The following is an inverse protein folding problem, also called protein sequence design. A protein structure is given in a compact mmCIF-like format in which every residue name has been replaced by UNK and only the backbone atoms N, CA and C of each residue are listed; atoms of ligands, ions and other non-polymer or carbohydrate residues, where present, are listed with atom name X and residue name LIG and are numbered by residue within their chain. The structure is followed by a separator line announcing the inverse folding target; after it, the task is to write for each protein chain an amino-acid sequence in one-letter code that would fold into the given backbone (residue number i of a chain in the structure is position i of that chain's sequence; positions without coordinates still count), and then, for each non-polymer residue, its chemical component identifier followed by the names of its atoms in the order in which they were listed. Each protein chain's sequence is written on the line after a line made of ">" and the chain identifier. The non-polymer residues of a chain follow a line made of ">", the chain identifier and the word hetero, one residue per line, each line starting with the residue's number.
data_IF_904763300016
#
_entry.id   IF_904763300016
#
_cell.length_a   1.000
_cell.length_b   1.000
_cell.length_c   1.000
_cell.angle_alpha   90.00
_cell.angle_beta   90.00
_cell.angle_gamma   90.00
#
_symmetry.space_group_name_H-M   'P 1'
#
loop_
_entity.id
_entity.type
_entity.pdbx_description
1 polymer ?
#
# COMPACT_ATOMS: atom_id res chain seq x y z
N UNK A 1 -34.11 -25.18 12.92
CA UNK A 1 -32.73 -25.25 12.85
C UNK A 1 -32.69 -24.20 11.97
N UNK A 2 -32.22 -22.97 11.79
CA UNK A 2 -31.82 -22.00 10.41
C UNK A 2 -30.92 -22.97 9.54
N UNK A 3 -31.31 -23.01 8.44
CA UNK A 3 -30.68 -23.93 7.22
C UNK A 3 -29.47 -22.68 6.78
N UNK A 4 -28.71 -23.40 7.56
CA UNK A 4 -27.17 -22.67 6.94
C UNK A 4 -27.28 -22.42 5.53
N UNK A 5 -26.48 -21.70 5.00
CA UNK A 5 -26.23 -21.52 3.60
C UNK A 5 -25.83 -22.73 2.72
N UNK A 6 -26.42 -23.01 1.79
CA UNK A 6 -25.33 -24.04 0.95
C UNK A 6 -23.69 -23.96 1.46
N UNK A 7 -23.04 -22.45 0.91
CA UNK A 7 -22.02 -22.08 0.67
C UNK A 7 -21.51 -22.10 1.48
N UNK A 8 -21.84 -22.40 3.02
CA UNK A 8 -20.82 -22.35 4.11
C UNK A 8 -20.54 -23.83 4.78
N UNK A 9 -21.22 -24.28 4.09
CA UNK A 9 -21.36 -26.01 4.32
C UNK A 9 -19.90 -26.20 3.26
N UNK A 10 -19.43 -25.69 2.52
CA UNK A 10 -18.72 -25.85 1.48
C UNK A 10 -17.26 -26.10 2.49
N UNK A 11 -16.10 -27.59 2.17
CA UNK A 11 -14.96 -27.04 2.85
C UNK A 11 -14.24 -25.38 2.42
N UNK A 12 -12.85 -25.31 3.17
CA UNK A 12 -12.54 -23.60 3.24
C UNK A 12 -11.86 -23.40 1.98
N UNK A 13 -11.83 -25.12 1.29
CA UNK A 13 -10.44 -25.10 0.35
C UNK A 13 -11.50 -24.51 -1.00
N UNK A 14 -12.72 -24.76 -1.14
CA UNK A 14 -13.81 -24.94 -2.78
C UNK A 14 -14.00 -23.42 -2.19
N UNK A 15 -14.09 -22.85 -1.09
CA UNK A 15 -14.23 -21.26 -1.20
C UNK A 15 -13.44 -20.45 -0.88
N UNK A 16 -12.14 -21.04 -1.14
CA UNK A 16 -10.89 -20.18 -1.21
C UNK A 16 -10.75 -19.85 -2.93
N UNK A 17 -11.22 -21.60 -3.74
CA UNK A 17 -11.08 -21.41 -4.96
C UNK A 17 -12.60 -20.15 -5.19
N UNK A 18 -13.54 -19.88 -4.70
CA UNK A 18 -14.39 -19.60 -5.43
C UNK A 18 -13.96 -18.03 -5.37
N UNK A 19 -13.25 -17.59 -3.60
CA UNK A 19 -12.74 -16.42 -3.85
C UNK A 19 -11.57 -16.13 -5.20
N UNK A 20 -10.86 -16.75 -5.43
CA UNK A 20 -9.78 -16.32 -6.37
C UNK A 20 -10.23 -16.50 -7.62
N UNK A 21 -11.27 -16.21 -7.87
CA UNK A 21 -12.20 -16.17 -9.22
C UNK A 21 -12.87 -14.79 -9.29
N UNK A 22 -13.28 -14.73 -8.07
CA UNK A 22 -14.55 -13.47 -7.56
C UNK A 22 -12.80 -12.30 -7.03
N UNK A 23 -11.81 -12.44 -6.59
CA UNK A 23 -11.02 -11.33 -7.10
C UNK A 23 -10.03 -11.83 -8.03
N UNK A 24 -9.68 -11.78 -8.56
CA UNK A 24 -8.79 -11.46 -9.51
C UNK A 24 -7.61 -10.58 -9.02
N UNK A 25 -6.51 -11.11 -9.94
CA UNK A 25 -4.83 -10.34 -9.32
C UNK A 25 -5.19 -9.35 -10.95
N UNK A 26 -5.98 -8.38 -10.77
CA UNK A 26 -6.08 -7.27 -11.58
C UNK A 26 -5.47 -5.98 -10.70
N UNK A 27 -4.64 -5.46 -11.15
CA UNK A 27 -4.04 -4.16 -10.20
C UNK A 27 -5.03 -2.87 -10.04
N UNK A 28 -5.43 -2.74 -8.96
CA UNK A 28 -5.90 -1.17 -9.12
C UNK A 28 -5.11 0.18 -8.57
N UNK A 29 -5.02 0.90 -8.81
CA UNK A 29 -4.49 1.83 -8.62
C UNK A 29 -5.07 2.95 -7.90
N UNK A 30 -5.09 3.84 -6.80
CA UNK A 30 -5.02 4.62 -5.86
C UNK A 30 -6.44 3.62 -5.48
N UNK A 31 -6.78 2.93 -4.35
CA UNK A 31 -7.51 1.91 -3.95
C UNK A 31 -8.00 2.61 -3.29
N UNK A 32 -7.70 3.70 -1.98
CA UNK A 32 -8.04 4.17 -1.29
C UNK A 32 -6.98 5.85 -1.51
N UNK A 33 -7.97 6.88 -1.99
CA UNK A 33 -7.29 7.94 -2.61
C UNK A 33 -6.84 8.45 -1.46
N UNK A 34 -7.40 8.72 -0.06
CA UNK A 34 -6.76 9.45 0.99
C UNK A 34 -5.56 9.05 1.64
N UNK A 35 -5.05 7.55 1.88
CA UNK A 35 -4.44 6.50 2.09
C UNK A 35 -3.06 6.44 1.35
N UNK A 36 -1.58 6.86 1.60
CA UNK A 36 -0.80 6.97 0.79
C UNK A 36 -0.29 5.75 0.16
N UNK A 37 -1.38 4.63 0.28
CA UNK A 37 -1.44 3.55 -0.88
C UNK A 37 -1.48 3.87 -2.39
N UNK A 38 -0.18 3.81 -3.20
CA UNK A 38 -0.38 3.95 -4.79
C UNK A 38 -0.83 2.80 -5.25
N UNK A 39 -1.06 1.79 -4.91
CA UNK A 39 -1.66 0.59 -5.61
C UNK A 39 -1.75 -0.78 -4.93
N UNK A 40 -2.77 -1.48 -5.00
CA UNK A 40 -2.85 -3.32 -4.69
C UNK A 40 -3.28 -4.37 -5.79
N UNK A 41 -2.30 -4.89 -6.05
CA UNK A 41 -2.05 -6.18 -6.35
C UNK A 41 -3.52 -6.85 -7.34
N UNK A 42 -4.93 -6.27 -6.36
CA UNK A 42 -5.95 -7.56 -6.81
C UNK A 42 -7.04 -6.44 -6.06
N UNK A 43 -7.94 -6.85 -6.74
CA UNK A 43 -9.54 -6.02 -6.85
C UNK A 43 -10.13 -6.30 -5.68
N UNK A 44 -10.60 -5.20 -4.81
CA UNK A 44 -10.86 -5.07 -3.56
C UNK A 44 -12.15 -5.54 -3.57
N UNK A 45 -12.40 -6.32 -2.63
CA UNK A 45 -14.33 -6.98 -2.34
C UNK A 45 -15.07 -5.72 -2.44
N UNK A 46 -16.27 -5.54 -3.08
CA UNK A 46 -16.77 -4.90 -3.53
C UNK A 46 -18.41 -5.14 -1.63
N UNK A 47 -19.08 -4.20 -1.92
CA UNK A 47 -19.43 -3.75 -0.48
C UNK A 47 -20.47 -5.28 -0.55
N UNK A 48 -21.02 -5.30 -1.83
CA UNK A 48 -22.41 -5.85 -2.13
C UNK A 48 -21.51 -7.84 -1.43
N UNK A 49 -20.32 -7.79 -1.66
CA UNK A 49 -19.26 -9.27 -1.62
C UNK A 49 -19.56 -9.35 -0.07
N UNK A 50 -19.08 -8.22 0.75
CA UNK A 50 -19.06 -8.10 2.49
C UNK A 50 -20.69 -8.01 3.12
N UNK A 51 -21.77 -7.32 2.47
CA UNK A 51 -22.57 -7.76 3.12
C UNK A 51 -23.79 -8.62 3.16
N UNK A 52 -23.13 -10.06 2.55
CA UNK A 52 -23.84 -11.24 2.58
C UNK A 52 -23.88 -12.07 3.74
N UNK A 53 -22.96 -12.41 4.32
CA UNK A 53 -22.67 -13.20 5.86
C UNK A 53 -21.86 -12.75 7.06
N UNK A 54 -21.77 -12.19 8.26
CA UNK A 54 -20.89 -11.95 9.24
C UNK A 54 -19.90 -13.21 8.96
N UNK A 55 -20.07 -14.38 8.64
CA UNK A 55 -18.51 -15.20 8.79
C UNK A 55 -18.16 -14.93 7.11
N UNK A 56 -18.60 -15.20 6.18
CA UNK A 56 -18.36 -14.45 4.77
C UNK A 56 -17.31 -13.87 4.64
N UNK A 57 -17.99 -12.33 5.06
CA UNK A 57 -17.39 -11.25 5.51
C UNK A 57 -15.83 -11.19 6.11
N UNK A 58 -15.82 -11.88 7.14
CA UNK A 58 -14.62 -12.28 7.57
C UNK A 58 -13.64 -12.96 6.83
N UNK A 59 -14.07 -14.57 6.29
CA UNK A 59 -13.62 -14.71 5.83
C UNK A 59 -12.85 -13.99 4.52
N UNK A 60 -13.67 -13.55 3.73
CA UNK A 60 -13.33 -12.66 2.47
C UNK A 60 -12.12 -11.67 2.34
N UNK A 61 -12.18 -11.36 3.70
CA UNK A 61 -11.58 -9.97 4.24
C UNK A 61 -9.88 -10.48 4.49
N UNK A 62 -10.06 -11.88 5.05
CA UNK A 62 -8.74 -12.59 5.54
C UNK A 62 -8.15 -13.26 4.01
N UNK A 63 -8.86 -13.99 3.28
CA UNK A 63 -8.43 -14.30 2.53
C UNK A 63 -7.56 -13.41 1.32
N UNK A 64 -8.78 -12.16 1.35
CA UNK A 64 -8.04 -10.83 0.47
C UNK A 64 -7.10 -10.13 1.02
N UNK A 65 -6.66 -10.09 1.88
CA UNK A 65 -5.32 -9.41 3.09
C UNK A 65 -4.06 -10.26 2.70
N UNK A 66 -4.35 -11.70 2.90
CA UNK A 66 -3.04 -13.04 2.84
C UNK A 66 -2.89 -12.91 1.04
N UNK A 67 -3.33 -12.19 0.60
CA UNK A 67 -2.92 -12.49 -1.30
C UNK A 67 -2.56 -11.14 -1.60
N UNK A 68 -3.03 -10.20 -1.28
CA UNK A 68 -2.76 -8.67 -1.65
C UNK A 68 -1.07 -8.42 -1.02
N UNK A 69 -0.53 -7.63 -2.09
CA UNK A 69 0.67 -6.67 -1.60
C UNK A 69 0.27 -5.62 -2.20
N UNK A 70 0.25 -4.55 -1.33
CA UNK A 70 0.27 -2.97 -1.30
C UNK A 70 1.19 -2.16 -1.47
N UNK A 71 1.09 -1.38 -2.61
CA UNK A 71 2.19 -0.91 -2.99
C UNK A 71 2.70 1.18 -2.24
N UNK A 72 3.61 1.37 -1.66
CA UNK A 72 4.17 2.56 -1.31
C UNK A 72 5.14 2.95 -2.35
N UNK A 73 4.96 3.78 -2.75
CA UNK A 73 6.22 4.24 -3.84
C UNK A 73 6.71 5.53 -2.62
N UNK A 74 8.34 5.26 -2.34
CA UNK A 74 8.76 6.59 -1.53
C UNK A 74 9.80 7.33 -2.53
N UNK A 75 9.63 8.38 -2.56
CA UNK A 75 9.87 9.96 -3.54
C UNK A 75 9.78 10.92 -3.19
N UNK A 76 11.26 11.65 -3.41
CA UNK A 76 10.71 13.54 -3.53
C UNK A 76 9.89 13.91 -4.55
N UNK A 77 9.98 13.50 -5.83
CA UNK A 77 9.54 14.55 -6.64
C UNK A 77 7.98 14.35 -6.51
N UNK A 78 7.66 13.20 -6.01
CA UNK A 78 6.04 12.54 -6.25
C UNK A 78 5.26 13.62 -4.78
N UNK A 79 5.74 14.07 -3.66
CA UNK A 79 5.01 15.07 -2.87
C UNK A 79 4.50 16.12 -2.87
N UNK A 80 4.92 16.64 -3.97
CA UNK A 80 3.86 17.61 -4.37
C UNK A 80 2.30 17.50 -5.12
N UNK A 81 2.24 16.30 -5.35
CA UNK A 81 1.13 15.72 -5.93
C UNK A 81 0.02 14.78 -5.16
N UNK A 82 1.14 14.33 -3.50
CA UNK A 82 0.59 12.91 -2.69
C UNK A 82 -0.74 13.59 -1.85
N UNK A 83 -1.97 13.32 -1.64
CA UNK A 83 -2.80 13.85 -0.33
C UNK A 83 -2.03 13.31 0.56
N UNK A 84 -0.80 12.16 1.01
CA UNK A 84 -0.73 11.51 2.34
C UNK A 84 0.87 11.52 2.13
N UNK A 85 1.45 12.61 2.26
CA UNK A 85 3.23 12.24 1.70
C UNK A 85 3.46 11.85 3.11
N UNK A 86 2.49 12.24 4.29
CA UNK A 86 3.59 11.85 5.71
C UNK A 86 2.71 10.67 6.19
N UNK A 87 2.03 9.77 5.39
CA UNK A 87 1.67 9.13 5.72
C UNK A 87 0.40 8.75 6.80
N UNK A 88 0.15 9.82 7.12
CA UNK A 88 -1.04 9.94 8.33
C UNK A 88 -2.28 9.74 8.49
N UNK A 89 -2.72 9.44 7.14
CA UNK A 89 -3.98 8.64 6.57
C UNK A 89 -3.93 7.29 6.59
N UNK A 90 -2.94 6.72 6.01
CA UNK A 90 -2.34 5.67 6.59
C UNK A 90 -2.33 5.21 8.02
N UNK A 91 -1.62 5.48 8.74
CA UNK A 91 -1.44 5.54 9.98
C UNK A 91 -2.67 5.44 10.90
N UNK A 92 -4.25 6.27 9.98
CA UNK A 92 -5.24 6.13 10.77
C UNK A 92 -6.14 5.32 10.25
N UNK A 93 -5.98 4.55 9.40
CA UNK A 93 -6.52 3.68 8.90
C UNK A 93 -6.34 2.76 9.67
N UNK A 94 -8.12 1.67 9.39
CA UNK A 94 -8.04 0.11 10.04
C UNK A 94 -7.38 -0.50 8.92
N UNK A 95 -6.85 -0.35 7.95
CA UNK A 95 -6.39 -0.89 6.98
C UNK A 95 -4.77 -1.47 7.03
N UNK A 96 -4.35 -0.51 7.79
CA UNK A 96 -2.91 -0.74 8.70
C UNK A 96 -3.06 -2.11 8.86
N UNK A 97 -3.51 -2.50 9.87
CA UNK A 97 -3.82 -3.25 10.82
C UNK A 97 -3.74 -4.76 9.79
N UNK A 98 -3.94 -4.82 8.66
CA UNK A 98 -4.54 -5.89 8.03
C UNK A 98 -3.48 -6.01 6.89
N UNK A 99 -2.68 -5.29 6.91
CA UNK A 99 -1.57 -5.10 6.07
C UNK A 99 -1.28 -6.52 6.26
N UNK A 100 -0.44 -7.13 5.18
CA UNK A 100 0.19 -8.23 5.34
C UNK A 100 1.82 -8.76 4.62
N UNK A 101 1.46 -8.18 3.38
CA UNK A 101 3.11 -7.72 2.28
C UNK A 101 3.23 -6.15 1.76
N UNK A 102 3.91 -5.55 1.78
CA UNK A 102 3.76 -4.16 1.36
C UNK A 102 5.01 -4.22 0.55
N UNK A 103 4.97 -3.49 -0.49
CA UNK A 103 6.29 -3.14 -1.72
C UNK A 103 6.49 -1.84 -1.27
N UNK A 104 7.56 -1.65 -1.01
CA UNK A 104 7.67 -0.41 -0.49
C UNK A 104 9.36 -0.08 -1.91
N UNK A 105 8.73 0.79 -3.12
CA UNK A 105 9.36 1.42 -4.44
C UNK A 105 10.32 2.16 -4.35
N UNK A 106 11.43 2.44 -4.11
CA UNK A 106 12.03 3.61 -4.13
C UNK A 106 12.23 3.80 -5.09
N UNK A 107 11.69 5.35 -5.48
CA UNK A 107 11.79 6.13 -6.73
C UNK A 107 12.98 7.58 -6.72
N UNK A 108 14.17 7.18 -7.39
CA UNK A 108 14.82 7.97 -7.26
C UNK A 108 15.03 8.76 -8.41
N UNK A 109 14.15 9.63 -8.91
CA UNK A 109 13.89 10.27 -10.29
C UNK A 109 14.53 11.67 -10.99
N UNK A 110 15.50 11.31 -11.64
CA UNK A 110 16.09 12.37 -12.35
C UNK A 110 15.63 13.90 -12.37
N UNK A 111 13.79 14.03 -12.88
CA UNK A 111 13.46 15.24 -13.41
C UNK A 111 13.73 16.42 -12.22
N UNK A 112 13.49 15.89 -10.90
CA UNK A 112 13.96 16.81 -10.23
C UNK A 112 15.09 17.36 -9.83
N UNK A 113 16.13 17.07 -9.81
CA UNK A 113 17.13 17.13 -9.89
C UNK A 113 17.98 17.93 -11.31
N UNK A 114 17.45 17.47 -12.40
CA UNK A 114 17.27 18.57 -13.44
C UNK A 114 16.46 19.95 -13.44
N UNK A 115 15.27 20.00 -12.84
CA UNK A 115 14.69 20.96 -12.41
C UNK A 115 15.24 21.83 -11.43
N UNK A 116 15.85 21.53 -10.36
CA UNK A 116 16.42 22.22 -9.29
C UNK A 116 17.94 21.89 -8.95
N UNK A 117 19.15 22.04 -9.63
CA UNK A 117 20.31 21.69 -9.76
C UNK A 117 20.90 22.08 -8.14
N UNK A 118 20.28 23.58 -7.89
CA UNK A 118 20.91 23.57 -6.52
C UNK A 118 20.68 23.00 -5.12
N UNK A 119 19.86 22.09 -5.69
CA UNK A 119 19.13 20.82 -4.31
C UNK A 119 20.22 20.24 -4.00
N UNK A 120 21.01 19.83 -4.53
CA UNK A 120 22.29 18.63 -4.55
C UNK A 120 21.37 17.53 -4.30
N UNK A 121 22.20 16.25 -4.94
CA UNK A 121 22.05 14.47 -4.42
C UNK A 121 22.11 14.55 -2.72
N UNK A 122 22.85 14.78 -2.20
CA UNK A 122 22.97 14.35 -0.76
C UNK A 122 21.38 15.28 -0.38
N UNK A 123 20.96 16.13 -0.44
CA UNK A 123 19.58 16.51 0.05
C UNK A 123 18.84 15.63 -0.45
N UNK A 124 18.52 15.39 -1.84
CA UNK A 124 18.01 14.59 -2.22
C UNK A 124 17.52 12.76 -1.13
N UNK A 125 18.92 12.73 -1.69
CA UNK A 125 18.67 11.10 -0.65
C UNK A 125 18.30 11.28 0.54
N UNK A 126 18.78 12.61 1.31
CA UNK A 126 18.50 12.71 2.92
C UNK A 126 17.06 12.99 2.91
N UNK A 127 16.07 13.31 2.02
CA UNK A 127 14.83 13.28 2.12
C UNK A 127 14.38 12.11 1.69
N UNK A 128 14.40 11.32 0.54
CA UNK A 128 13.63 9.69 0.71
C UNK A 128 14.36 8.95 1.79
N UNK A 129 15.56 9.10 2.84
CA UNK A 129 15.96 8.39 3.53
C UNK A 129 14.66 8.78 4.95
N UNK A 130 14.52 10.04 4.76
CA UNK A 130 13.62 10.78 6.22
C UNK A 130 12.04 9.91 5.52
N UNK A 131 11.72 9.52 4.42
CA UNK A 131 10.50 9.15 3.99
C UNK A 131 10.01 8.07 4.64
N UNK A 132 11.52 6.65 4.17
CA UNK A 132 11.97 5.87 4.43
C UNK A 132 11.50 4.96 6.11
N UNK A 133 12.40 6.27 6.80
CA UNK A 133 12.09 6.36 8.17
C UNK A 133 10.50 6.12 8.72
N UNK A 134 9.66 7.15 8.22
CA UNK A 134 8.57 7.36 8.46
C UNK A 134 7.63 6.43 7.88
N UNK A 135 7.92 5.31 6.45
CA UNK A 135 6.75 4.81 5.99
C UNK A 135 7.39 3.53 7.19
N UNK A 136 8.91 2.89 7.50
CA UNK A 136 8.75 2.46 8.72
C UNK A 136 8.14 2.13 9.84
N UNK A 137 8.39 3.57 10.32
CA UNK A 137 7.13 3.81 11.47
C UNK A 137 5.93 3.66 11.44
N UNK A 138 4.98 4.06 10.48
CA UNK A 138 3.95 3.18 10.37
C UNK A 138 3.55 1.98 9.85
N UNK A 139 4.23 1.29 9.17
CA UNK A 139 4.36 -0.10 9.04
C UNK A 139 4.62 -0.57 10.21
N UNK A 140 5.62 -0.10 11.13
CA UNK A 140 5.89 -1.33 12.31
C UNK A 140 4.02 -1.14 13.30
N UNK A 141 3.70 -0.69 12.83
CA UNK A 141 2.16 -0.83 13.77
C UNK A 141 1.21 -1.68 12.93
N UNK A 142 1.82 -1.92 11.72
CA UNK A 142 1.03 -3.20 11.53
C UNK A 142 1.07 -4.46 11.91
N UNK A 143 0.09 -4.64 13.24
CA UNK A 143 0.65 -6.21 13.75
C UNK A 143 0.43 -7.75 12.51
N UNK A 144 -0.45 -7.57 11.80
CA UNK A 144 -0.13 -8.55 10.91
C UNK A 144 0.64 -8.41 9.50
N UNK A 145 1.63 -7.82 9.65
CA UNK A 145 2.76 -7.85 8.37
C UNK A 145 3.77 -8.62 8.52
N UNK A 146 4.21 -9.35 7.33
CA UNK A 146 4.74 -10.52 7.19
C UNK A 146 6.08 -10.81 6.30
N UNK A 147 5.69 -9.53 5.22
CA UNK A 147 6.65 -9.63 4.06
C UNK A 147 6.02 -8.24 3.52
N UNK A 148 7.99 -7.33 3.15
CA UNK A 148 8.08 -5.91 2.72
C UNK A 148 8.82 -6.63 1.60
N UNK A 149 8.21 -6.12 0.33
CA UNK A 149 9.15 -5.95 -0.58
C UNK A 149 9.95 -4.83 -0.90
N UNK A 150 11.22 -4.74 -1.21
CA UNK A 150 12.07 -3.40 -1.83
C UNK A 150 12.08 -3.63 -3.28
N UNK A 151 11.84 -2.44 -4.04
CA UNK A 151 11.94 -2.53 -5.46
C UNK A 151 12.99 -1.06 -5.28
N UNK A 152 13.55 -1.18 -6.28
CA UNK A 152 14.37 0.30 -6.69
C UNK A 152 14.13 0.73 -8.14
N UNK A 153 13.95 1.87 -8.42
CA UNK A 153 14.41 2.59 -9.21
C UNK A 153 14.89 3.97 -9.56
N UNK A 154 16.11 3.94 -10.50
CA UNK A 154 16.75 4.95 -10.63
C UNK A 154 17.14 5.70 -11.82
N UNK A 155 16.37 6.85 -12.28
CA UNK A 155 17.25 7.36 -13.31
C UNK A 155 17.85 8.28 -12.94
N UNK A 156 18.46 8.91 -12.08
CA UNK A 156 19.56 9.56 -11.75
C UNK A 156 20.79 9.37 -12.66
N UNK A 157 21.50 8.26 -12.99
CA UNK A 157 22.31 7.66 -13.36
C UNK A 157 23.55 8.53 -12.94
N UNK A 158 23.90 8.68 -11.47
CA UNK A 158 25.01 9.06 -10.92
C UNK A 158 25.90 8.57 -10.56
N UNK A 159 25.40 6.85 -10.25
CA UNK A 159 26.57 5.81 -9.94
C UNK A 159 27.14 5.76 -8.24
N UNK A 160 26.23 6.81 -7.62
CA UNK A 160 26.44 7.03 -5.89
C UNK A 160 25.75 5.65 -5.08
N UNK A 161 25.89 4.53 -5.55
CA UNK A 161 25.11 3.56 -5.35
C UNK A 161 25.21 3.27 -3.72
N UNK A 162 26.67 3.29 -3.20
CA UNK A 162 26.68 3.69 -2.03
C UNK A 162 25.69 4.44 -0.78
N UNK A 163 26.07 5.78 -0.90
CA UNK A 163 25.36 6.73 -0.46
C UNK A 163 23.57 6.85 -0.23
N UNK A 164 23.18 5.95 -1.58
CA UNK A 164 22.15 5.15 -2.17
C UNK A 164 21.39 4.67 -0.96
N UNK A 165 22.61 3.20 -0.82
CA UNK A 165 22.18 2.28 0.11
C UNK A 165 22.03 2.77 1.96
N UNK A 166 22.35 3.82 1.80
CA UNK A 166 22.07 4.59 3.39
C UNK A 166 20.41 4.95 3.14
N UNK A 167 19.84 4.99 2.46
CA UNK A 167 18.27 5.48 2.05
C UNK A 167 17.65 4.39 2.91
N UNK A 168 17.98 2.46 2.83
CA UNK A 168 17.34 1.43 3.03
C UNK A 168 17.70 1.20 4.80
N UNK A 169 18.89 2.06 5.04
CA UNK A 169 19.00 1.77 6.71
C UNK A 169 17.91 2.02 7.54
N UNK A 170 16.98 2.80 7.19
CA UNK A 170 15.66 2.59 8.35
C UNK A 170 14.94 1.30 8.24
N UNK A 171 15.01 0.67 7.28
CA UNK A 171 14.52 -0.49 7.15
C UNK A 171 15.10 -1.52 7.93
N UNK A 172 16.43 -1.37 8.76
CA UNK A 172 16.95 -2.60 9.74
C UNK A 172 15.76 -2.41 10.79
N UNK A 173 15.24 -1.36 10.94
CA UNK A 173 14.23 -1.01 12.64
C UNK A 173 13.18 -2.29 12.07
N UNK A 174 12.47 -2.33 11.11
CA UNK A 174 11.58 -3.20 11.13
C UNK A 174 12.02 -4.58 10.58
N UNK A 175 13.32 -4.84 10.41
CA UNK A 175 14.09 -6.28 10.69
C UNK A 175 14.12 -6.46 11.74
N UNK A 176 14.31 -5.99 12.38
CA UNK A 176 15.11 -6.09 13.92
C UNK A 176 13.55 -6.62 15.00
N UNK A 177 12.40 -6.88 14.67
CA UNK A 177 11.44 -7.87 15.13
C UNK A 177 11.69 -8.95 14.54
N UNK A 178 12.18 -9.55 14.07
CA UNK A 178 12.16 -11.08 13.34
C UNK A 178 10.65 -11.62 12.61
N UNK A 179 10.20 -10.57 12.64
CA UNK A 179 8.75 -11.10 12.25
C UNK A 179 8.05 -10.64 10.58
N UNK A 180 9.03 -9.86 10.59
CA UNK A 180 8.51 -9.49 9.06
C UNK A 180 10.17 -9.82 7.87
N UNK A 181 9.55 -10.64 6.94
CA UNK A 181 10.58 -11.18 5.97
C UNK A 181 10.98 -9.96 5.05
N UNK A 182 11.88 -9.93 4.25
CA UNK A 182 12.39 -8.87 3.20
C UNK A 182 12.82 -9.83 2.20
N UNK A 183 12.27 -9.18 0.78
CA UNK A 183 12.22 -9.67 -0.33
C UNK A 183 12.62 -8.72 -1.38
N UNK A 184 13.89 -8.65 -2.04
CA UNK A 184 14.41 -7.67 -3.10
C UNK A 184 13.21 -7.74 -4.41
N UNK A 185 12.54 -6.53 -4.53
CA UNK A 185 11.82 -6.82 -5.94
C UNK A 185 12.78 -6.43 -6.83
N UNK A 186 11.82 -5.33 -7.66
CA UNK A 186 12.47 -4.87 -9.36
C UNK A 186 13.85 -3.73 -8.65
N UNK A 187 14.61 -3.88 -9.53
CA UNK A 187 15.96 -2.79 -9.41
C UNK A 187 16.06 -2.54 -10.80
N UNK A 188 15.94 -1.38 -10.76
CA UNK A 188 16.23 -0.56 -11.81
C UNK A 188 17.06 0.52 -12.16
N UNK A 189 18.14 0.74 -12.66
CA UNK A 189 19.60 1.96 -12.56
C UNK A 189 20.25 2.14 -13.87
N UNK A 190 20.98 2.81 -14.39
CA UNK A 190 22.05 2.61 -15.47
C UNK A 190 22.52 1.37 -15.45
N UNK A 191 23.26 1.42 -16.79
CA UNK A 191 23.36 -0.24 -17.77
C UNK A 191 24.33 -0.82 -17.20
N UNK A 192 25.07 -0.76 -16.26
CA UNK A 192 26.35 -0.88 -15.63
C UNK A 192 26.07 -2.06 -14.78
N UNK A 193 26.03 -3.35 -15.54
CA UNK A 193 25.96 -4.87 -14.42
C UNK A 193 26.57 -4.57 -13.11
N UNK A 194 27.52 -4.24 -13.26
CA UNK A 194 28.62 -4.57 -11.93
C UNK A 194 28.57 -4.01 -10.66
N UNK A 195 27.74 -2.27 -10.96
CA UNK A 195 27.39 -1.29 -9.74
C UNK A 195 26.40 -1.79 -9.59
N UNK A 196 25.20 -2.36 -10.49
CA UNK A 196 24.26 -3.09 -9.86
C UNK A 196 24.03 -4.38 -9.17
N UNK A 197 24.33 -5.04 -9.51
CA UNK A 197 25.08 -6.51 -8.90
C UNK A 197 25.80 -5.69 -6.99
N UNK A 198 26.71 -4.76 -7.33
CA UNK A 198 27.26 -4.29 -6.35
C UNK A 198 25.89 -3.45 -4.99
N UNK A 199 25.25 -2.72 -5.61
CA UNK A 199 24.04 -2.41 -5.17
C UNK A 199 23.22 -3.25 -4.37
N UNK A 200 22.71 -4.40 -5.22
CA UNK A 200 21.82 -5.55 -4.73
C UNK A 200 22.51 -6.03 -3.98
N UNK A 201 24.03 -6.17 -3.44
CA UNK A 201 24.64 -6.91 -2.79
C UNK A 201 24.66 -5.93 -1.25
N UNK A 202 24.60 -4.60 -1.47
CA UNK A 202 24.45 -3.63 -0.77
C UNK A 202 22.94 -3.72 0.35
N UNK A 203 22.15 -3.82 -0.77
CA UNK A 203 20.38 -4.39 -0.63
C UNK A 203 20.63 -4.84 0.48
N UNK A 204 20.86 -6.71 0.11
CA UNK A 204 21.22 -7.40 0.94
C UNK A 204 21.67 -7.23 2.33
N UNK A 205 22.89 -6.76 2.04
CA UNK A 205 23.11 -6.48 3.83
C UNK A 205 22.53 -5.82 4.82
N UNK A 206 21.91 -5.13 3.76
CA UNK A 206 20.41 -4.09 4.65
C UNK A 206 19.56 -4.67 4.96
N UNK A 207 19.01 -5.84 4.12
CA UNK A 207 17.53 -6.40 4.53
C UNK A 207 17.87 -7.67 5.15
N UNK A 208 18.87 -8.07 5.23
CA UNK A 208 19.28 -9.73 5.91
C UNK A 208 19.47 -10.71 4.70
N UNK A 209 20.27 -11.53 5.10
CA UNK A 209 20.60 -12.93 3.87
C UNK A 209 19.05 -13.58 3.58
N UNK A 210 17.97 -13.36 4.34
CA UNK A 210 16.93 -14.39 4.19
C UNK A 210 15.91 -14.13 2.89
N UNK A 211 16.18 -13.29 2.06
CA UNK A 211 15.85 -13.11 0.78
C UNK A 211 15.35 -14.55 -0.26
N UNK A 212 14.62 -14.80 -0.92
CA UNK A 212 14.27 -15.37 -2.14
C UNK A 212 14.60 -14.31 -3.48
N UNK A 213 15.45 -13.90 -4.35
CA UNK A 213 16.08 -12.90 -4.79
C UNK A 213 14.83 -13.10 -6.03
N UNK A 214 13.61 -12.52 -6.23
CA UNK A 214 12.88 -12.56 -7.51
C UNK A 214 13.36 -11.32 -8.11
N UNK A 215 15.16 -11.25 -8.45
CA UNK A 215 15.36 -10.30 -9.38
C UNK A 215 14.70 -10.47 -10.83
N UNK A 216 14.26 -10.11 -11.78
CA UNK A 216 13.73 -9.83 -12.66
C UNK A 216 14.22 -8.47 -13.14
N UNK A 217 15.32 -8.79 -13.55
CA UNK A 217 16.25 -7.33 -14.09
C UNK A 217 15.31 -7.45 -15.59
N UNK A 218 15.14 -6.11 -15.52
CA UNK A 218 13.49 -5.55 -16.62
C UNK A 218 15.07 -5.25 -17.84
N UNK A 219 14.65 -5.04 -19.12
CA UNK A 219 15.35 -3.92 -19.67
C UNK A 219 15.02 -2.39 -20.06
N UNK A 220 14.00 -1.93 -19.60
CA UNK A 220 13.65 -0.60 -19.94
C UNK A 220 13.55 0.22 -18.76
N UNK A 221 14.66 1.08 -18.34
CA UNK A 221 14.28 2.15 -17.05
C UNK A 221 13.24 2.94 -17.31
N UNK A 222 13.31 3.68 -18.28
CA UNK A 222 12.12 4.70 -19.09
C UNK A 222 10.83 4.60 -19.18
N UNK A 223 10.49 3.52 -19.34
CA UNK A 223 9.07 3.07 -19.52
C UNK A 223 9.08 2.70 -18.12
N UNK A 224 9.20 2.56 -17.24
CA UNK A 224 8.96 1.83 -15.77
C UNK A 224 9.09 2.92 -14.97
N UNK A 225 9.93 4.01 -15.41
CA UNK A 225 9.70 5.11 -14.63
C UNK A 225 8.43 5.90 -14.72
N UNK A 226 8.11 5.94 -16.33
CA UNK A 226 6.85 6.38 -16.63
C UNK A 226 5.50 6.17 -16.43
N UNK A 227 5.81 4.45 -16.24
CA UNK A 227 4.63 4.28 -15.34
C UNK A 227 4.35 4.49 -13.60
N UNK A 228 5.66 4.33 -13.24
CA UNK A 228 5.67 4.83 -11.77
C UNK A 228 5.16 6.21 -11.98
N UNK A 229 5.65 6.80 -12.33
CA UNK A 229 5.18 8.66 -12.53
C UNK A 229 3.59 8.66 -12.71
N UNK A 230 3.04 7.92 -14.03
CA UNK A 230 1.13 7.81 -14.06
C UNK A 230 0.80 7.18 -12.53
N UNK A 231 1.60 6.14 -12.09
CA UNK A 231 1.21 5.69 -10.67
C UNK A 231 1.20 7.06 -9.36
N UNK A 232 2.40 7.69 -9.48
CA UNK A 232 2.23 8.56 -8.13
C UNK A 232 1.27 9.82 -8.93
N UNK A 233 1.01 9.97 -9.85
CA UNK A 233 -0.14 11.14 -10.06
C UNK A 233 -1.99 10.24 -10.35
N UNK A 234 -2.50 10.90 -9.13
CA UNK A 234 -4.02 10.50 -9.44
C UNK A 234 -4.47 12.20 -9.72
N UNK A 235 -5.02 12.37 -11.01
CA UNK A 235 -5.68 13.23 -11.71
C UNK A 235 -6.92 13.51 -11.07
N UNK A 236 -7.58 12.64 -9.84
CA UNK A 236 -8.80 13.00 -9.11
C UNK A 236 -8.01 13.44 -7.70
N UNK A 237 -7.29 13.91 -7.59
CA UNK A 237 -6.50 14.60 -6.56
C UNK A 237 -6.35 15.94 -6.62
N UNK A 238 -6.68 16.18 -8.36
CA UNK A 238 -6.83 17.71 -8.64
C UNK A 238 -8.02 18.33 -7.85
N UNK A 239 -9.21 17.25 -8.07
CA UNK A 239 -10.54 17.83 -8.09
C UNK A 239 -10.78 18.11 -6.82
N UNK A 240 -9.96 17.56 -6.08
CA UNK A 240 -10.62 17.63 -4.51
C UNK A 240 -9.63 19.06 -3.84
N UNK A 241 -9.03 19.32 -3.98
CA UNK A 241 -8.01 20.55 -4.20
C UNK A 241 -8.46 21.89 -4.51
N UNK A 242 -9.37 21.91 -5.64
CA UNK A 242 -9.85 22.77 -6.65
C UNK A 242 -11.32 22.55 -5.42
N UNK A 243 -11.93 22.09 -5.27
CA UNK A 243 -12.92 21.82 -4.61
C UNK A 243 -12.73 22.69 -2.92
N UNK A 244 -11.77 22.39 -2.49
CA UNK A 244 -11.46 23.05 -1.29
C UNK A 244 -11.26 23.98 -0.96
N UNK A 245 -10.38 24.48 -2.36
CA UNK A 245 -10.34 26.14 -2.48
C UNK A 245 -11.67 26.68 -2.75
N UNK A 246 -12.49 26.03 -3.37
CA UNK A 246 -13.83 26.81 -4.04
C UNK A 246 -15.03 26.70 -2.96
N UNK A 247 -14.24 25.76 -1.70
CA UNK A 247 -15.84 26.06 -0.73
C UNK A 247 -15.89 26.78 0.61
N UNK A 248 -15.68 28.15 0.48
CA UNK A 248 -17.02 28.89 1.12
C UNK A 248 -18.23 28.92 0.34
N UNK A 249 -19.33 27.73 1.10
CA UNK A 249 -20.41 27.32 0.66
C UNK A 249 -20.76 26.59 -0.73
N UNK A 250 -20.85 25.22 -0.08
CA UNK A 250 -22.06 24.53 -0.87
C UNK A 250 -21.86 23.12 -0.65
N UNK A 251 -23.10 22.23 -0.37
CA UNK A 251 -22.86 21.31 -0.06
C UNK A 251 -23.05 20.33 -1.36
N UNK A 252 -22.29 19.77 -1.73
CA UNK A 252 -22.34 18.76 -2.68
C UNK A 252 -22.00 17.25 -2.36
N UNK A 253 -23.06 16.57 -2.83
CA UNK A 253 -22.99 15.15 -2.84
C UNK A 253 -22.88 14.51 -4.18
N UNK A 254 -21.66 13.67 -4.29
CA UNK A 254 -21.23 12.94 -5.67
C UNK A 254 -20.48 11.85 -5.29
N UNK A 255 -20.67 10.53 -5.87
CA UNK A 255 -20.34 9.99 -6.29
C UNK A 255 -19.54 9.00 -5.50
N UNK A 256 -19.51 7.90 -5.29
CA UNK A 256 -19.10 6.26 -3.98
C UNK A 256 -19.34 5.50 -4.81
N UNK A 257 -18.59 6.19 -6.26
CA UNK A 257 -18.32 4.20 -6.44
C UNK A 257 -16.89 3.81 -5.86
N UNK A 258 -17.46 2.95 -4.62
CA UNK A 258 -17.25 1.41 -4.13
C UNK A 258 -15.89 0.36 -4.47
N UNK A 259 -15.12 1.31 -3.37
CA UNK A 259 -14.44 0.32 -2.51
C UNK A 259 -15.05 -0.03 -1.29
N UNK A 260 -15.51 -1.35 -0.74
CA UNK A 260 -16.31 -1.62 0.07
C UNK A 260 -15.86 -1.27 1.34
N UNK A 261 -14.47 -0.58 1.72
CA UNK A 261 -13.40 -0.01 2.73
C UNK A 261 -14.10 1.10 2.95
N UNK A 262 -15.37 1.19 4.15
CA UNK A 262 -15.78 2.11 4.66
C UNK A 262 -15.04 1.91 6.27
N UNK A 263 -14.48 3.05 6.92
CA UNK A 263 -13.75 3.05 8.13
C UNK A 263 -14.36 2.57 8.95
N UNK A 264 -14.49 1.39 10.02
CA UNK A 264 -14.93 1.17 11.70
C UNK A 264 -15.89 2.08 11.72
N UNK A 265 -15.26 3.11 11.94
CA UNK A 265 -15.77 4.93 12.61
C UNK A 265 -17.31 5.20 12.06
N UNK A 266 -17.01 5.11 10.52
CA UNK A 266 -18.60 5.11 9.87
C UNK A 266 -19.72 4.29 9.97
N UNK A 267 -19.58 2.88 10.19
CA UNK A 267 -20.28 1.85 10.33
C UNK A 267 -20.68 1.93 11.27
N UNK A 268 -20.22 2.77 12.37
CA UNK A 268 -21.11 3.56 13.73
C UNK A 268 -21.79 4.36 13.19
N UNK A 269 -21.53 5.42 12.27
CA UNK A 269 -22.42 6.47 12.30
C UNK A 269 -23.52 6.59 11.00
N UNK A 270 -23.65 5.60 10.72
CA UNK A 270 -24.63 4.81 9.14
C UNK A 270 -25.42 4.54 10.41
N UNK A 271 -26.26 5.06 11.45
CA UNK A 271 -27.73 4.83 11.88
C UNK A 271 -28.58 3.60 11.29
N UNK A 272 -28.39 2.85 12.12
CA UNK A 272 -29.37 1.45 12.15
C UNK A 272 -28.56 0.09 13.09
N UNK A 273 -28.32 0.42 13.98
CA UNK A 273 -28.41 -0.60 15.54
C UNK A 273 -28.71 0.00 16.76
N UNK A 274 -29.28 0.42 16.72
CA UNK A 274 -29.90 0.96 18.02
C UNK A 274 -31.06 -0.34 17.83
N UNK A 275 -31.62 -1.19 17.76
CA UNK A 275 -32.49 -2.00 18.03
C UNK A 275 -31.99 -3.68 19.18
N UNK A 276 -31.14 -3.38 19.51
CA UNK A 276 -30.95 -4.84 19.85
C UNK A 276 -29.94 -4.81 21.63
N UNK A 277 -30.31 -3.98 22.45
CA UNK A 277 -30.04 -3.75 23.69
C UNK A 277 -31.19 -4.10 24.76
N UNK A 278 -32.33 -3.98 24.09
CA UNK A 278 -33.39 -5.00 25.27
C UNK A 278 -33.38 -6.36 25.21
N UNK A 279 -33.01 -7.10 26.00
CA UNK A 279 -33.23 -8.02 26.10
C UNK A 279 -34.92 -8.22 26.97
N UNK A 280 -35.62 -9.78 26.44
CA UNK A 280 -37.14 -9.61 26.52
C UNK A 280 -37.28 -9.62 28.15
N UNK A 281 -37.73 -8.73 29.06
CA UNK A 281 -38.62 -8.16 30.24
C UNK A 281 -39.47 -9.43 30.40
N UNK A 282 -39.45 -10.44 31.50
CA UNK A 282 -40.26 -11.87 31.29
C UNK A 282 -41.73 -11.16 31.06
N UNK A 283 -42.53 -11.88 30.58
CA UNK A 283 -44.19 -11.84 31.06
C UNK A 283 -44.65 -12.99 31.91
N UNK A 284 -44.56 -12.66 33.09
CA UNK A 284 -45.71 -13.78 34.07
C UNK A 284 -45.26 -14.61 34.59
N UNK A 285 -45.59 -14.08 35.83
CA UNK A 285 -46.62 -14.86 37.00
C UNK A 285 -46.68 -13.85 37.96
#
# INVERSE_FOLDING_TARGET
>A
MPQLTSLLRLPLELRHEIYAYLFPPNPTSHPLPHVGITSVTHTPPTLTHLLVHRQLTAEIQTYYFQLTTWKLIISHAFNFFRVDSNLEGLERSSVLRHLRRVELVFFCDILLLKDYPSFGLEAFSAEIRRRAERACHVLGQARELKEVTVSWIDTTLTGQWEGKAAILMPLKALAADGQVRFRIGEVYGPDEQEEKEEFVASMREVLGEEGEVGSKLGEDCDSKASDLRMLAFDPRQGRDRLASATSTSATSSQSLAASGWRDEGTWRRSGRLEAWQRGPAEVGA
#
